data_IF_835315635892
#
_entry.id   IF_835315635892
#
_cell.length_a   1.000
_cell.length_b   1.000
_cell.length_c   1.000
_cell.angle_alpha   90.00
_cell.angle_beta   90.00
_cell.angle_gamma   90.00
#
_symmetry.space_group_name_H-M   'P 1'
#
loop_
_entity.id
_entity.type
_entity.pdbx_description
1 polymer ?
#
# COMPACT_ATOMS: atom_id res chain seq x y z
N UNK A 1 44.64 40.61 -22.82
CA UNK A 1 45.08 39.94 -21.07
C UNK A 1 44.33 38.68 -21.93
N UNK A 2 44.49 37.83 -21.97
CA UNK A 2 43.44 36.47 -22.18
C UNK A 2 43.27 35.68 -20.47
N UNK A 3 42.85 35.32 -20.45
CA UNK A 3 41.86 34.54 -19.24
C UNK A 3 42.41 33.13 -19.81
N UNK A 4 43.14 32.46 -19.31
CA UNK A 4 43.22 31.04 -19.24
C UNK A 4 42.20 30.46 -18.43
N UNK A 5 41.04 29.92 -18.74
CA UNK A 5 40.09 28.72 -18.07
C UNK A 5 40.60 27.65 -18.00
N UNK A 6 40.49 27.37 -16.56
CA UNK A 6 41.42 26.12 -16.78
C UNK A 6 39.81 24.81 -16.38
N UNK A 7 39.32 24.65 -17.48
CA UNK A 7 38.66 23.09 -17.57
C UNK A 7 39.02 22.13 -17.15
N UNK A 8 39.58 21.54 -15.79
CA UNK A 8 39.18 20.42 -15.05
C UNK A 8 38.11 19.74 -15.43
N UNK A 9 38.62 18.49 -16.52
CA UNK A 9 37.61 16.95 -16.62
C UNK A 9 37.95 16.64 -15.67
N UNK A 10 37.02 15.78 -15.25
CA UNK A 10 36.44 14.41 -14.23
C UNK A 10 37.92 13.14 -14.94
N UNK A 11 38.50 12.96 -13.88
CA UNK A 11 39.53 11.79 -14.02
C UNK A 11 38.25 10.22 -13.85
N UNK A 12 38.84 9.40 -15.11
CA UNK A 12 37.82 7.93 -15.02
C UNK A 12 37.86 7.50 -13.59
N UNK A 13 39.02 7.49 -13.09
CA UNK A 13 39.18 6.99 -11.22
C UNK A 13 37.98 7.21 -10.28
N UNK A 14 37.89 9.08 -10.55
CA UNK A 14 36.65 9.76 -10.02
C UNK A 14 35.38 9.23 -10.03
N UNK A 15 35.26 8.97 -11.63
CA UNK A 15 33.55 8.38 -11.39
C UNK A 15 33.60 7.07 -10.81
N UNK A 16 34.50 6.21 -11.69
CA UNK A 16 34.44 4.21 -11.04
C UNK A 16 34.48 4.54 -9.46
N UNK A 17 34.95 5.23 -8.93
CA UNK A 17 34.90 5.16 -7.68
C UNK A 17 33.58 5.59 -6.58
N UNK A 18 33.11 6.56 -7.30
CA UNK A 18 31.39 6.68 -7.09
C UNK A 18 30.60 5.59 -7.72
N UNK A 19 30.70 5.19 -9.04
CA UNK A 19 29.66 4.34 -9.23
C UNK A 19 29.68 2.82 -8.37
N UNK A 20 31.41 2.64 -7.79
CA UNK A 20 31.21 1.57 -6.82
C UNK A 20 30.00 1.47 -5.68
N UNK A 21 30.46 2.84 -5.36
CA UNK A 21 29.68 3.25 -3.66
C UNK A 21 28.20 3.32 -3.71
N UNK A 22 27.90 3.97 -5.47
CA UNK A 22 26.47 3.86 -5.52
C UNK A 22 25.74 2.42 -5.51
N UNK A 23 26.74 1.54 -6.07
CA UNK A 23 26.61 -0.09 -6.44
C UNK A 23 26.91 -0.52 -5.28
N UNK A 24 27.23 -0.52 -4.21
CA UNK A 24 27.17 -0.91 -3.12
C UNK A 24 25.92 -0.38 -2.02
N UNK A 25 25.59 0.83 -2.01
CA UNK A 25 24.53 1.32 -1.44
C UNK A 25 23.32 1.03 -1.90
N UNK A 26 23.19 0.89 -3.40
CA UNK A 26 21.69 0.99 -3.92
C UNK A 26 21.58 -0.63 -3.68
N UNK A 27 22.72 -2.35 -3.58
CA UNK A 27 22.09 -3.42 -3.28
C UNK A 27 22.23 -3.79 -1.86
N UNK A 28 22.17 -2.39 -1.08
CA UNK A 28 21.76 -2.90 0.24
C UNK A 28 20.04 -2.31 0.27
N UNK A 29 20.04 -0.81 -0.47
CA UNK A 29 18.93 -0.23 0.14
C UNK A 29 17.41 -0.90 -0.92
N UNK A 30 18.29 -1.69 -1.90
CA UNK A 30 16.93 -2.29 -3.00
C UNK A 30 15.87 -2.98 -1.88
N UNK A 31 16.73 -4.02 -1.40
CA UNK A 31 16.01 -5.10 -0.96
C UNK A 31 15.39 -4.02 0.26
N UNK A 32 15.60 -4.01 1.00
CA UNK A 32 15.13 -3.04 2.30
C UNK A 32 13.87 -2.23 2.27
N UNK A 33 14.01 -1.56 0.97
CA UNK A 33 13.29 -0.81 0.35
C UNK A 33 11.64 -1.58 -0.12
N UNK A 34 12.21 -2.90 -0.64
CA UNK A 34 11.45 -3.61 -1.08
C UNK A 34 10.54 -4.04 0.11
N UNK A 35 10.65 -4.74 1.39
CA UNK A 35 10.28 -5.09 2.25
C UNK A 35 9.41 -4.05 3.05
N UNK A 36 9.82 -2.39 3.21
CA UNK A 36 9.91 -1.44 3.97
C UNK A 36 7.96 -1.07 3.02
N UNK A 37 7.54 -1.37 1.88
CA UNK A 37 7.28 -1.38 0.71
C UNK A 37 5.73 -2.08 1.10
N UNK A 38 6.25 -3.26 1.09
CA UNK A 38 5.12 -4.30 1.20
C UNK A 38 4.54 -4.37 2.78
N UNK A 39 5.43 -4.27 3.80
CA UNK A 39 4.94 -3.69 5.16
C UNK A 39 3.52 -2.60 5.33
N UNK A 40 4.09 -1.58 3.87
CA UNK A 40 3.01 -0.50 4.45
C UNK A 40 1.92 -0.69 3.66
N UNK A 41 2.17 -2.05 2.46
CA UNK A 41 0.77 -2.28 2.10
C UNK A 41 -0.05 -2.58 2.46
N UNK A 42 0.28 -3.89 4.02
CA UNK A 42 -0.30 -4.67 4.39
C UNK A 42 -0.79 -3.86 5.47
N UNK A 43 -0.10 -2.97 6.09
CA UNK A 43 -1.02 -1.63 7.28
C UNK A 43 -2.44 -0.93 6.45
N UNK A 44 -2.11 -0.69 5.30
CA UNK A 44 -3.14 -0.11 4.05
C UNK A 44 -3.94 -0.45 4.30
N UNK A 45 -3.74 -2.37 3.57
CA UNK A 45 -5.30 -3.11 3.26
C UNK A 45 -5.58 -3.27 4.46
N UNK A 46 -5.32 -3.42 5.32
CA UNK A 46 -5.63 -3.95 7.47
C UNK A 46 -6.47 -2.54 7.66
N UNK A 47 -6.00 -1.48 7.19
CA UNK A 47 -6.96 -0.31 7.32
C UNK A 47 -8.45 -0.09 6.80
N UNK A 48 -7.83 -0.06 5.74
CA UNK A 48 -9.22 -0.73 4.31
C UNK A 48 -10.19 -1.22 4.58
N UNK A 49 -9.76 -2.54 5.69
CA UNK A 49 -10.34 -3.97 6.22
C UNK A 49 -11.82 -3.12 7.87
N UNK A 50 -10.37 -2.70 8.20
CA UNK A 50 -10.81 -1.86 9.45
C UNK A 50 -11.98 -0.50 9.44
N UNK A 51 -11.93 -0.15 8.40
CA UNK A 51 -12.79 0.98 7.70
C UNK A 51 -14.33 0.27 7.17
N UNK A 52 -14.39 -0.86 6.51
CA UNK A 52 -15.23 -1.60 5.75
C UNK A 52 -15.92 -2.27 6.69
N UNK A 53 -15.08 -2.68 8.02
CA UNK A 53 -15.77 -3.48 8.90
C UNK A 53 -16.72 -2.57 10.25
N UNK A 54 -16.12 -1.49 10.23
CA UNK A 54 -17.01 -0.21 10.90
C UNK A 54 -18.17 0.69 10.18
N UNK A 55 -17.91 0.55 8.70
CA UNK A 55 -19.17 0.70 7.91
C UNK A 55 -19.71 -0.07 7.82
N UNK A 56 -19.91 -1.17 7.47
CA UNK A 56 -20.90 -2.54 7.64
C UNK A 56 -21.40 -2.74 8.73
N UNK A 57 -21.05 -2.00 10.15
CA UNK A 57 -21.95 -1.97 11.52
C UNK A 57 -22.78 -1.35 11.58
N UNK A 58 -22.33 -0.48 11.15
CA UNK A 58 -23.11 0.85 10.81
C UNK A 58 -24.12 0.92 9.93
N UNK A 59 -23.68 0.48 9.15
CA UNK A 59 -25.08 0.08 8.09
C UNK A 59 -25.80 -1.10 8.93
N UNK A 60 -25.88 -2.07 9.41
CA UNK A 60 -26.32 -2.89 9.93
C UNK A 60 -27.41 -2.13 11.15
N UNK A 61 -26.73 -1.04 12.10
CA UNK A 61 -27.22 -0.56 12.70
C UNK A 61 -28.67 0.22 13.03
N UNK A 62 -28.13 0.80 11.62
CA UNK A 62 -28.94 2.14 10.63
C UNK A 62 -30.01 1.21 10.01
N UNK A 63 -30.36 -0.02 9.24
CA UNK A 63 -31.09 -0.67 8.57
C UNK A 63 -31.56 -2.01 8.97
N UNK A 64 -31.12 -2.57 10.16
CA UNK A 64 -31.92 -3.46 10.60
C UNK A 64 -31.45 -5.06 9.90
N UNK A 65 -30.30 -4.95 9.31
CA UNK A 65 -30.16 -5.78 7.73
C UNK A 65 -28.74 -6.37 8.71
N UNK A 66 -28.57 -7.77 8.55
CA UNK A 66 -27.46 -8.44 9.17
C UNK A 66 -26.33 -8.64 7.67
N UNK A 67 -26.54 -8.41 6.22
CA UNK A 67 -25.85 -7.94 4.87
C UNK A 67 -26.05 -6.76 4.52
N UNK A 68 -24.73 -6.21 4.22
CA UNK A 68 -24.26 -4.98 2.95
C UNK A 68 -24.16 -5.48 1.93
N UNK A 69 -24.10 -4.78 1.03
CA UNK A 69 -23.01 -4.83 -0.38
C UNK A 69 -21.91 -3.58 0.00
N UNK A 70 -20.88 -3.86 -1.28
CA UNK A 70 -19.76 -2.65 -0.84
C UNK A 70 -20.60 -1.56 -1.17
N UNK A 71 -21.35 -1.66 -2.57
CA UNK A 71 -21.69 -0.33 -3.12
C UNK A 71 -22.68 0.63 -2.27
N UNK A 72 -23.18 -0.05 -0.91
CA UNK A 72 -24.08 0.80 -0.32
C UNK A 72 -22.66 1.14 1.22
N UNK A 73 -21.47 0.18 1.27
CA UNK A 73 -20.59 0.74 2.49
C UNK A 73 -19.51 2.63 1.50
N UNK A 74 -19.26 1.75 0.08
CA UNK A 74 -18.13 3.21 -0.03
C UNK A 74 -18.79 3.66 -1.45
N UNK A 75 -19.00 5.11 -1.76
CA UNK A 75 -19.28 5.32 -2.29
C UNK A 75 -19.20 7.15 -1.49
N UNK A 76 -19.50 8.38 -3.10
CA UNK A 76 -19.36 9.75 -2.57
C UNK A 76 -19.84 10.20 -1.08
N UNK A 77 -21.53 9.49 -1.23
CA UNK A 77 -22.50 9.95 -0.10
C UNK A 77 -22.75 8.51 1.11
N UNK A 78 -21.75 7.59 0.82
CA UNK A 78 -21.93 6.61 2.08
C UNK A 78 -20.98 6.61 2.95
N UNK A 79 -20.55 5.66 4.32
CA UNK A 79 -20.06 5.86 4.69
C UNK A 79 -18.33 5.90 4.87
N UNK A 80 -17.53 5.71 3.76
CA UNK A 80 -16.20 5.53 2.96
C UNK A 80 -16.48 6.14 1.56
N UNK A 81 -15.83 7.37 1.50
CA UNK A 81 -16.10 8.37 0.24
C UNK A 81 -15.32 7.62 -0.89
N UNK A 82 -14.34 6.37 -0.52
CA UNK A 82 -13.56 5.89 -1.22
C UNK A 82 -12.50 4.74 -0.78
N UNK A 83 -12.70 3.77 -1.51
CA UNK A 83 -11.39 2.92 -1.51
C UNK A 83 -10.49 3.18 -2.34
N UNK A 84 -8.99 3.44 -1.54
CA UNK A 84 -7.90 3.63 -2.00
C UNK A 84 -7.36 1.80 -2.06
N UNK A 85 -7.00 1.26 -2.86
CA UNK A 85 -6.36 0.06 -3.85
C UNK A 85 -4.77 0.61 -3.57
N UNK A 86 -3.95 -0.87 -2.77
CA UNK A 86 -2.44 -0.43 -2.87
C UNK A 86 -1.54 -1.24 -3.35
N UNK A 87 -1.98 -2.62 -3.36
CA UNK A 87 -1.70 -3.80 -3.86
C UNK A 87 -2.59 -4.52 -4.53
N UNK A 88 -3.25 -4.09 -5.30
CA UNK A 88 -4.35 -4.81 -6.32
C UNK A 88 -5.13 -5.79 -5.44
N UNK A 89 -5.54 -5.71 -4.57
CA UNK A 89 -6.39 -6.02 -3.68
C UNK A 89 -7.65 -6.05 -4.08
N UNK A 90 -8.35 -7.49 -3.75
CA UNK A 90 -9.83 -7.97 -3.80
C UNK A 90 -10.57 -7.63 -2.65
N UNK A 91 -11.24 -7.13 -2.61
CA UNK A 91 -12.21 -7.06 -1.36
C UNK A 91 -13.75 -7.85 -1.55
N UNK A 92 -14.12 -8.71 -0.17
CA UNK A 92 -15.55 -9.51 -0.95
C UNK A 92 -16.38 -7.79 -1.39
N UNK A 93 -17.56 -8.82 -2.03
CA UNK A 93 -18.46 -7.84 -2.71
C UNK A 93 -19.55 -7.37 -1.67
N UNK A 94 -19.71 -8.71 -0.69
CA UNK A 94 -20.90 -8.06 0.84
C UNK A 94 -19.71 -8.88 2.06
N UNK A 95 -20.71 -8.20 2.84
CA UNK A 95 -20.14 -8.00 4.15
C UNK A 95 -21.39 -8.58 4.89
N UNK A 96 -21.23 -9.62 6.12
CA UNK A 96 -22.49 -10.26 6.23
C UNK A 96 -21.61 -10.29 8.17
N UNK A 97 -22.92 -9.55 9.23
CA UNK A 97 -22.87 -9.54 10.36
C UNK A 97 -22.05 -11.37 10.94
N UNK A 98 -21.40 -11.28 12.05
CA UNK A 98 -20.68 -12.68 12.36
C UNK A 98 -19.38 -13.63 11.50
N UNK A 99 -19.43 -13.10 10.23
CA UNK A 99 -18.51 -13.74 9.16
C UNK A 99 -16.87 -13.05 9.36
N UNK A 100 -16.14 -14.22 9.21
CA UNK A 100 -14.81 -13.44 8.84
C UNK A 100 -14.96 -13.32 7.65
N UNK A 101 -13.59 -12.03 7.33
CA UNK A 101 -13.33 -11.14 5.68
C UNK A 101 -12.13 -11.76 5.84
N UNK A 102 -11.48 -12.19 4.74
CA UNK A 102 -10.37 -12.69 4.29
C UNK A 102 -9.95 -11.87 3.37
N UNK A 103 -9.39 -11.09 3.04
CA UNK A 103 -8.70 -9.91 1.76
C UNK A 103 -7.37 -10.71 1.01
N UNK A 104 -7.06 -10.69 -0.05
CA UNK A 104 -5.96 -11.52 -0.85
C UNK A 104 -5.17 -10.04 -1.16
N UNK A 105 -3.92 -10.18 -1.00
CA UNK A 105 -2.79 -8.84 -1.96
C UNK A 105 -1.87 -9.92 -2.71
N UNK A 106 -1.83 -8.96 -4.15
CA UNK A 106 -0.43 -9.65 -4.80
C UNK A 106 1.01 -10.19 -4.58
N UNK A 107 0.87 -9.69 -3.37
CA UNK A 107 2.90 -10.38 -2.94
C UNK A 107 2.95 -11.73 -2.34
N UNK A 108 1.53 -12.78 -2.66
CA UNK A 108 1.73 -13.35 -1.97
C UNK A 108 0.38 -13.64 -0.65
N UNK A 109 -0.27 -14.79 -0.81
CA UNK A 109 -1.34 -15.19 -0.14
C UNK A 109 -1.36 -14.62 1.00
N UNK A 110 -1.21 -13.28 1.48
CA UNK A 110 -1.16 -12.73 3.02
C UNK A 110 -2.88 -12.29 3.47
N UNK A 111 -3.50 -13.34 3.87
CA UNK A 111 -5.03 -13.17 4.45
C UNK A 111 -5.29 -12.58 5.46
N UNK A 112 -4.89 -11.24 5.39
CA UNK A 112 -5.86 -10.50 6.06
C UNK A 112 -7.26 -10.81 7.05
N UNK A 113 -7.62 -11.83 7.89
CA UNK A 113 -8.18 -12.25 8.36
C UNK A 113 -9.01 -11.16 9.27
N UNK A 114 -9.82 -9.95 9.26
CA UNK A 114 -10.62 -9.38 9.98
C UNK A 114 -12.63 -10.39 10.65
N UNK A 115 -11.99 -10.85 11.90
CA UNK A 115 -13.16 -11.39 12.45
C UNK A 115 -14.05 -10.31 13.69
N UNK A 116 -15.24 -10.10 13.39
CA UNK A 116 -16.08 -9.02 14.25
C UNK A 116 -16.05 -10.83 14.80
#
# INVERSE_FOLDING_TARGET
MKNIRSNKGFTLVEIMIVVVIIGLLAAMAIPAFQKVRASSQDKAVANNMRQLGAAADQYFLENGTSTAAIANLVGSSNYIKALNTVANEAYPAAYTQGVTITVYSIAGARTVTYSQ
#
